data_IF_682591865986
#
_entry.id   IF_682591865986
#
_cell.length_a   1.000
_cell.length_b   1.000
_cell.length_c   1.000
_cell.angle_alpha   90.00
_cell.angle_beta   90.00
_cell.angle_gamma   90.00
#
_symmetry.space_group_name_H-M   'P 1'
#
loop_
_entity.id
_entity.type
_entity.pdbx_description
1 polymer ?
#
# COMPACT_ATOMS: atom_id res chain seq x y z
N UNK A 1 53.84 18.37 -1.78
CA UNK A 1 52.95 19.37 -1.89
C UNK A 1 52.11 18.46 -2.98
N UNK A 2 50.58 17.74 -1.72
CA UNK A 2 49.89 16.80 -2.61
C UNK A 2 48.78 17.94 -2.82
N UNK A 3 48.21 17.70 -4.59
CA UNK A 3 47.07 18.42 -4.82
C UNK A 3 45.82 17.27 -3.99
N UNK A 4 44.81 17.40 -3.36
CA UNK A 4 43.83 16.71 -3.16
C UNK A 4 43.25 17.21 -4.80
N UNK A 5 42.40 15.95 -5.25
CA UNK A 5 41.71 16.24 -6.01
C UNK A 5 40.07 16.26 -5.29
N UNK A 6 39.52 17.21 -5.63
CA UNK A 6 38.02 17.26 -4.43
C UNK A 6 36.77 16.48 -5.78
N UNK A 7 36.84 14.98 -5.52
CA UNK A 7 35.67 14.24 -6.49
C UNK A 7 34.61 14.91 -6.18
N UNK A 8 34.20 15.33 -7.64
CA UNK A 8 32.63 15.68 -7.59
C UNK A 8 31.44 15.07 -7.12
N UNK A 9 31.07 15.32 -6.21
CA UNK A 9 29.79 15.01 -5.67
C UNK A 9 28.43 15.43 -6.76
N UNK A 10 28.43 14.04 -7.54
CA UNK A 10 26.78 14.12 -8.85
C UNK A 10 25.26 14.61 -8.19
N UNK A 11 25.24 14.47 -6.87
CA UNK A 11 23.99 14.95 -5.89
C UNK A 11 24.17 16.24 -5.43
N UNK A 12 23.58 17.73 -6.02
CA UNK A 12 23.78 18.69 -5.68
C UNK A 12 22.94 18.27 -3.70
N UNK A 13 23.57 19.51 -3.07
CA UNK A 13 23.25 19.49 -2.05
C UNK A 13 21.04 20.14 -2.49
N UNK A 14 20.50 19.18 -2.00
CA UNK A 14 19.27 18.96 -1.67
C UNK A 14 19.41 19.36 0.19
N UNK A 15 18.92 20.47 0.61
CA UNK A 15 18.56 20.64 2.14
C UNK A 15 17.80 19.48 2.47
N UNK A 16 18.72 18.51 2.94
CA UNK A 16 17.48 17.21 3.97
C UNK A 16 17.30 17.93 5.36
N UNK A 17 15.69 18.87 4.81
CA UNK A 17 14.90 18.45 5.62
C UNK A 17 14.93 17.14 6.51
N UNK A 18 15.11 17.22 7.80
CA UNK A 18 15.26 15.61 8.21
C UNK A 18 14.06 15.45 8.18
N UNK A 19 13.14 14.38 7.61
CA UNK A 19 12.20 13.85 8.01
C UNK A 19 11.20 13.49 9.34
N UNK A 20 10.58 14.40 9.83
CA UNK A 20 10.23 14.02 11.41
C UNK A 20 9.63 13.10 11.71
N UNK A 21 9.93 11.80 12.00
CA UNK A 21 9.42 10.47 12.44
C UNK A 21 8.86 11.28 13.89
N UNK A 22 7.50 10.34 14.02
CA UNK A 22 6.78 10.78 15.24
C UNK A 22 6.31 8.92 15.73
N UNK A 23 6.48 8.89 16.83
CA UNK A 23 6.24 7.77 17.95
C UNK A 23 5.11 7.99 19.03
N UNK A 24 4.38 6.64 19.59
CA UNK A 24 3.23 6.89 20.11
C UNK A 24 3.54 8.25 21.23
N UNK A 25 4.40 8.30 21.72
CA UNK A 25 5.01 9.54 22.84
C UNK A 25 4.37 10.74 21.78
N UNK A 26 4.38 11.13 20.75
CA UNK A 26 3.91 11.83 20.15
C UNK A 26 2.51 12.37 19.87
N UNK A 27 1.67 11.19 20.03
CA UNK A 27 -0.01 11.38 19.96
C UNK A 27 -0.66 11.01 21.02
N UNK A 28 -1.67 12.00 20.87
CA UNK A 28 -2.70 11.64 22.20
C UNK A 28 -3.98 10.87 21.53
N UNK A 29 -4.06 9.51 22.17
CA UNK A 29 -4.67 8.49 21.73
C UNK A 29 -6.38 9.32 22.44
N UNK A 30 -6.41 10.03 23.11
CA UNK A 30 -8.11 10.26 23.46
C UNK A 30 -8.45 10.95 22.72
N UNK A 31 -7.69 11.81 21.54
CA UNK A 31 -8.52 12.60 20.46
C UNK A 31 -9.28 11.42 19.39
N UNK A 32 -8.89 10.63 19.21
CA UNK A 32 -9.69 9.91 17.98
C UNK A 32 -10.48 9.02 18.80
N UNK A 33 -10.48 8.50 20.34
CA UNK A 33 -11.41 7.96 21.33
C UNK A 33 -12.34 8.76 21.58
N UNK A 34 -12.68 9.76 21.70
CA UNK A 34 -13.63 10.83 21.62
C UNK A 34 -14.46 10.89 20.18
N UNK A 35 -14.47 10.55 19.49
CA UNK A 35 -14.74 10.40 18.39
C UNK A 35 -15.22 9.28 17.28
N UNK A 36 -16.37 9.00 16.43
CA UNK A 36 -17.05 8.26 16.05
C UNK A 36 -16.11 8.12 14.43
N UNK A 37 -16.02 7.05 14.42
CA UNK A 37 -15.10 7.02 13.25
C UNK A 37 -16.15 6.46 12.09
N UNK A 38 -16.04 6.51 11.19
CA UNK A 38 -16.56 5.61 9.98
C UNK A 38 -15.47 5.48 9.01
N UNK A 39 -15.28 3.78 8.93
CA UNK A 39 -14.59 3.21 7.83
C UNK A 39 -15.13 2.98 6.80
N UNK A 40 -15.14 3.20 5.67
CA UNK A 40 -16.04 2.96 4.15
C UNK A 40 -15.23 2.06 3.85
N UNK A 41 -15.98 0.50 3.67
CA UNK A 41 -15.12 -0.01 2.77
C UNK A 41 -14.68 -1.04 3.64
N UNK A 42 -14.89 -2.42 3.79
CA UNK A 42 -14.29 -3.60 4.56
C UNK A 42 -13.06 -4.57 3.84
N UNK A 43 -12.53 -4.18 2.99
CA UNK A 43 -11.33 -4.62 2.69
C UNK A 43 -10.14 -4.99 3.23
N UNK A 44 -8.90 -5.50 3.18
CA UNK A 44 -7.70 -5.54 3.85
C UNK A 44 -7.67 -4.85 4.34
N UNK A 45 -7.14 -3.34 4.13
CA UNK A 45 -7.04 -1.70 4.84
C UNK A 45 -8.09 -1.88 6.00
N UNK A 46 -9.44 -2.20 5.64
CA UNK A 46 -10.94 -1.78 6.22
C UNK A 46 -10.89 -2.64 7.34
N UNK A 47 -10.23 -3.96 7.13
CA UNK A 47 -10.35 -4.90 8.48
C UNK A 47 -9.17 -4.82 9.29
N UNK A 48 -8.29 -4.44 9.15
CA UNK A 48 -7.41 -3.88 9.89
C UNK A 48 -7.20 -2.27 10.92
N UNK A 49 -7.91 -1.78 9.86
CA UNK A 49 -8.12 -0.49 10.89
C UNK A 49 -8.72 -0.59 11.79
N UNK A 50 -10.14 -1.01 11.06
CA UNK A 50 -11.27 -1.09 12.19
C UNK A 50 -11.56 -2.14 13.23
N UNK A 51 -10.54 -3.46 13.36
CA UNK A 51 -10.22 -3.83 14.87
C UNK A 51 -9.01 -3.54 15.15
N UNK A 52 -8.65 -2.83 14.98
CA UNK A 52 -7.25 -1.81 15.50
C UNK A 52 -7.76 -1.10 16.13
N UNK A 53 -8.61 -0.10 15.84
CA UNK A 53 -9.13 1.34 16.72
C UNK A 53 -10.36 0.42 17.28
N UNK A 54 -10.87 -0.21 16.81
CA UNK A 54 -11.92 -1.09 17.77
C UNK A 54 -11.14 -1.53 19.37
N UNK A 55 -10.31 -1.82 19.19
CA UNK A 55 -9.17 -2.69 20.50
C UNK A 55 -8.61 -1.63 20.97
N UNK A 56 -8.41 -0.51 20.53
CA UNK A 56 -7.58 0.82 20.75
C UNK A 56 -8.75 1.83 21.38
N UNK A 57 -10.25 1.55 21.26
CA UNK A 57 -11.24 1.81 22.13
C UNK A 57 -11.63 2.67 21.10
N UNK A 58 -11.97 2.86 20.63
CA UNK A 58 -12.44 4.14 19.83
C UNK A 58 -13.80 3.17 18.89
N UNK A 59 -14.70 4.46 19.12
CA UNK A 59 -16.09 3.97 18.56
C UNK A 59 -16.31 3.86 17.25
N UNK A 60 -16.02 2.55 16.71
CA UNK A 60 -16.02 2.50 14.90
C UNK A 60 -17.13 1.71 14.30
N UNK A 61 -17.94 2.42 13.16
CA UNK A 61 -18.58 1.82 12.29
C UNK A 61 -18.46 1.77 11.20
N UNK A 62 -18.78 0.58 10.47
CA UNK A 62 -18.91 -0.17 8.85
C UNK A 62 -20.27 0.87 8.01
N UNK A 63 -19.00 1.65 6.89
CA UNK A 63 -20.35 1.72 5.84
C UNK A 63 -19.94 0.90 4.42
N UNK A 64 -20.88 0.13 4.46
CA UNK A 64 -20.87 -1.33 2.94
C UNK A 64 -22.18 -0.49 2.40
N UNK A 65 -21.65 -0.69 0.98
CA UNK A 65 -23.02 -0.95 -0.15
C UNK A 65 -23.71 -1.88 0.06
N UNK A 66 -24.97 -1.56 -0.17
CA UNK A 66 -26.41 -2.96 -0.28
C UNK A 66 -25.86 -4.41 -0.97
N UNK A 67 -25.31 -5.11 -0.42
CA UNK A 67 -25.43 -6.23 -0.75
C UNK A 67 -24.11 -6.98 -0.99
N UNK A 68 -23.11 -5.96 0.02
CA UNK A 68 -21.83 -6.55 0.18
C UNK A 68 -21.18 -7.60 0.72
N UNK A 69 -20.20 -8.77 0.28
CA UNK A 69 -20.19 -9.63 0.49
C UNK A 69 -19.39 -9.64 1.80
N UNK A 70 -18.30 -8.18 2.04
CA UNK A 70 -17.62 -8.18 3.39
C UNK A 70 -18.88 -8.22 4.52
N UNK A 71 -20.19 -7.62 4.82
CA UNK A 71 -20.77 -7.64 5.50
C UNK A 71 -20.91 -8.55 6.49
N UNK A 72 -21.79 -9.74 6.18
CA UNK A 72 -21.07 -10.81 7.15
C UNK A 72 -20.15 -10.89 8.04
N UNK A 73 -18.87 -10.77 7.37
CA UNK A 73 -17.47 -10.76 8.00
C UNK A 73 -17.25 -10.02 9.15
N UNK A 74 -17.75 -8.54 8.81
CA UNK A 74 -17.84 -7.59 9.69
C UNK A 74 -18.53 -7.48 11.04
N UNK A 75 -19.68 -8.42 10.55
CA UNK A 75 -20.75 -8.51 11.72
C UNK A 75 -20.03 -9.35 12.87
N UNK A 76 -19.53 -10.54 12.13
CA UNK A 76 -18.88 -11.54 12.89
C UNK A 76 -17.79 -11.38 13.47
N UNK A 77 -17.35 -10.38 13.16
CA UNK A 77 -16.04 -9.69 13.78
C UNK A 77 -16.80 -8.13 15.30
N UNK A 78 -18.03 -8.29 15.18
CA UNK A 78 -18.52 -7.76 16.39
C UNK A 78 -18.69 -6.08 16.16
N UNK A 79 -18.44 -5.70 14.78
CA UNK A 79 -18.72 -4.62 14.56
C UNK A 79 -20.26 -3.64 14.29
N UNK A 80 -20.19 -2.81 14.28
CA UNK A 80 -21.33 -1.93 13.88
C UNK A 80 -21.39 -1.91 12.19
N UNK A 81 -22.26 -2.68 11.72
CA UNK A 81 -22.29 -2.24 9.81
C UNK A 81 -23.61 -1.63 9.61
N UNK A 82 -23.71 -0.50 8.90
CA UNK A 82 -24.90 0.17 8.56
C UNK A 82 -24.37 0.21 6.87
N UNK A 83 -25.52 1.28 6.23
CA UNK A 83 -25.34 1.74 4.90
C UNK A 83 -24.07 2.87 5.10
N UNK A 84 -23.21 3.15 3.68
CA UNK A 84 -22.41 4.37 3.64
C UNK A 84 -23.46 5.71 4.17
N UNK A 85 -24.22 6.18 3.47
CA UNK A 85 -24.70 7.84 4.11
C UNK A 85 -25.06 7.40 5.51
N UNK A 86 -25.59 6.33 6.41
CA UNK A 86 -26.00 6.51 7.50
C UNK A 86 -24.80 6.65 8.49
N UNK A 87 -23.28 6.02 8.30
CA UNK A 87 -22.23 5.66 8.59
C UNK A 87 -21.57 6.86 8.56
N UNK A 88 -21.03 7.94 7.49
CA UNK A 88 -20.99 9.25 7.41
C UNK A 88 -21.76 10.45 7.62
N UNK A 89 -23.05 10.28 8.38
CA UNK A 89 -23.55 11.23 8.60
C UNK A 89 -23.69 10.74 10.24
N UNK A 90 -23.24 9.94 11.09
CA UNK A 90 -23.39 9.89 12.47
C UNK A 90 -21.35 10.00 12.56
N UNK A 91 -20.81 9.78 11.90
CA UNK A 91 -19.59 10.39 12.35
C UNK A 91 -18.59 11.30 12.28
N UNK A 92 -17.44 11.96 12.86
CA UNK A 92 -17.13 12.97 13.49
C UNK A 92 -15.37 12.76 12.03
N UNK A 93 -15.20 11.68 12.19
CA UNK A 93 -13.96 10.98 10.97
C UNK A 93 -14.31 9.83 10.22
N UNK A 94 -14.30 10.10 8.89
CA UNK A 94 -14.64 8.94 8.05
C UNK A 94 -13.57 9.10 6.70
N UNK A 95 -12.96 7.74 7.38
CA UNK A 95 -12.17 7.03 6.52
C UNK A 95 -12.34 6.04 5.23
N UNK A 96 -12.10 6.62 3.83
CA UNK A 96 -12.74 6.06 2.88
C UNK A 96 -11.38 4.80 2.41
N UNK A 97 -12.15 3.57 2.29
CA UNK A 97 -11.12 2.16 2.33
C UNK A 97 -11.75 1.57 1.16
N UNK A 98 -12.49 2.20 0.74
CA UNK A 98 -13.06 1.77 -0.89
C UNK A 98 -11.93 1.88 -1.87
N UNK A 99 -12.17 0.89 -3.19
CA UNK A 99 -11.52 0.92 -4.10
C UNK A 99 -11.33 2.23 -4.75
N UNK A 100 -10.13 2.63 -4.83
CA UNK A 100 -10.25 4.25 -5.72
C UNK A 100 -10.71 4.88 -6.46
N UNK A 101 -11.35 3.53 -7.50
CA UNK A 101 -12.21 4.30 -8.94
C UNK A 101 -13.38 3.93 -8.28
N UNK A 102 -13.77 3.71 -6.86
CA UNK A 102 -14.88 3.81 -6.57
C UNK A 102 -15.64 4.86 -5.90
N UNK A 103 -14.62 5.13 -5.23
CA UNK A 103 -14.57 6.33 -4.45
C UNK A 103 -15.52 7.77 -4.52
N UNK A 104 -15.33 8.29 -5.73
CA UNK A 104 -15.67 9.71 -6.15
C UNK A 104 -17.06 9.46 -6.52
N UNK A 105 -17.36 8.38 -6.82
CA UNK A 105 -19.56 7.98 -6.95
C UNK A 105 -19.72 7.46 -5.50
N UNK A 106 -18.83 7.15 -4.59
CA UNK A 106 -19.71 6.93 -3.04
C UNK A 106 -19.24 7.91 -2.50
N UNK A 107 -18.64 9.03 -2.85
CA UNK A 107 -17.88 10.18 -2.07
C UNK A 107 -18.97 11.50 -2.54
N UNK A 108 -19.69 11.40 -3.67
CA UNK A 108 -20.72 11.99 -4.14
C UNK A 108 -22.17 11.51 -3.94
N UNK A 109 -22.44 10.35 -3.71
CA UNK A 109 -23.60 9.89 -3.64
C UNK A 109 -24.13 10.35 -2.49
N UNK A 110 -23.32 8.89 -1.21
CA UNK A 110 -23.53 8.95 -0.13
C UNK A 110 -22.47 9.85 1.18
N UNK A 111 -21.57 10.51 1.09
CA UNK A 111 -20.80 10.82 2.02
C UNK A 111 -21.20 12.02 1.85
N UNK A 112 -20.25 13.14 0.57
CA UNK A 112 -20.74 14.48 1.08
C UNK A 112 -21.91 15.07 1.12
N UNK A 113 -23.17 14.65 0.79
CA UNK A 113 -24.45 15.18 1.13
C UNK A 113 -24.65 15.17 2.91
N UNK A 114 -23.46 14.04 3.12
CA UNK A 114 -24.12 13.65 4.80
C UNK A 114 -22.57 14.57 5.95
N UNK A 115 -21.77 15.05 4.63
CA UNK A 115 -20.53 15.97 5.65
C UNK A 115 -21.17 17.04 6.44
N UNK A 116 -20.59 17.33 7.33
CA UNK A 116 -21.07 18.83 8.44
C UNK A 116 -19.43 19.28 8.73
N UNK A 117 -19.38 20.89 8.57
CA UNK A 117 -18.32 21.32 9.26
C UNK A 117 -17.42 20.94 9.79
N UNK A 118 -16.16 20.51 10.40
CA UNK A 118 -15.66 19.98 11.45
C UNK A 118 -15.34 18.40 11.55
N UNK A 119 -16.39 18.22 10.32
CA UNK A 119 -15.98 16.90 10.38
C UNK A 119 -14.03 16.30 9.75
N UNK A 120 -13.63 15.65 9.53
CA UNK A 120 -12.23 14.94 9.19
C UNK A 120 -12.66 13.75 7.83
N UNK A 121 -12.68 13.89 6.56
CA UNK A 121 -12.43 13.33 5.54
C UNK A 121 -10.93 12.85 4.88
N UNK A 122 -10.92 11.02 5.68
CA UNK A 122 -9.39 10.98 5.80
C UNK A 122 -9.54 9.30 4.55
N UNK A 123 -8.01 9.67 4.36
CA UNK A 123 -7.34 8.37 2.76
C UNK A 123 -6.26 7.36 3.65
N UNK A 124 -6.40 6.42 2.47
CA UNK A 124 -4.80 6.04 3.35
C UNK A 124 -4.38 5.51 1.87
N UNK A 125 -4.83 6.73 0.69
CA UNK A 125 -3.82 6.57 -0.43
C UNK A 125 -4.63 7.89 -1.28
N UNK A 126 -3.69 8.71 -1.63
CA UNK A 126 -3.71 10.07 -1.89
C UNK A 126 -4.32 10.24 -3.67
N UNK A 127 -4.80 9.00 -4.19
CA UNK A 127 -5.21 9.26 -5.56
C UNK A 127 -6.23 9.77 -5.70
N UNK A 128 -7.92 10.13 -5.35
CA UNK A 128 -8.44 10.72 -5.59
C UNK A 128 -8.40 12.06 -5.34
N UNK A 129 -7.51 12.41 -3.84
CA UNK A 129 -7.13 14.20 -4.23
C UNK A 129 -6.15 14.79 -4.67
N UNK A 130 -5.03 13.53 -4.84
CA UNK A 130 -4.12 14.05 -5.93
C UNK A 130 -4.34 14.62 -6.94
N UNK A 131 -5.43 13.56 -7.74
CA UNK A 131 -5.82 13.96 -9.35
C UNK A 131 -7.44 14.33 -9.62
N UNK A 132 -7.84 15.08 -8.50
CA UNK A 132 -8.62 15.74 -8.51
C UNK A 132 -10.24 15.39 -8.64
N UNK A 133 -10.52 13.89 -8.13
CA UNK A 133 -11.50 13.19 -8.69
C UNK A 133 -12.58 13.21 -7.33
N UNK A 134 -11.85 13.55 -6.17
CA UNK A 134 -12.39 13.98 -5.12
C UNK A 134 -12.59 15.51 -4.75
N UNK A 135 -13.41 16.19 -4.82
CA UNK A 135 -13.08 17.96 -4.37
C UNK A 135 -13.87 17.81 -2.85
N UNK A 136 -13.24 17.78 -1.68
CA UNK A 136 -13.95 18.13 -0.30
C UNK A 136 -14.51 19.78 -0.17
N UNK A 137 -15.31 19.90 0.73
CA UNK A 137 -15.86 21.21 0.89
C UNK A 137 -14.86 22.12 1.89
N UNK A 138 -14.44 23.76 1.82
CA UNK A 138 -13.38 23.78 2.65
C UNK A 138 -13.70 24.05 4.14
N UNK A 139 -14.44 23.59 4.71
CA UNK A 139 -14.91 23.56 6.02
C UNK A 139 -14.84 22.24 7.06
N UNK A 140 -14.40 21.35 6.16
CA UNK A 140 -13.45 19.82 6.71
C UNK A 140 -12.05 19.70 6.63
N UNK A 141 -11.63 18.76 7.24
CA UNK A 141 -10.44 18.36 7.55
C UNK A 141 -10.19 16.95 6.78
N UNK A 142 -9.05 17.57 5.77
CA UNK A 142 -9.09 16.51 4.95
C UNK A 142 -7.16 15.53 5.46
N UNK A 143 -7.55 14.78 5.53
CA UNK A 143 -5.62 14.15 5.79
C UNK A 143 -5.77 12.95 5.26
N UNK A 144 -4.27 12.19 5.58
CA UNK A 144 -4.21 10.98 4.86
C UNK A 144 -3.86 10.01 6.28
N UNK A 145 -4.03 8.89 6.39
CA UNK A 145 -2.98 7.88 7.23
C UNK A 145 -2.67 6.45 6.10
N UNK A 146 -1.28 6.74 5.82
CA UNK A 146 -0.81 5.76 4.72
C UNK A 146 -0.56 4.19 5.22
N UNK A 147 -0.94 3.42 5.93
CA UNK A 147 0.64 2.37 6.30
C UNK A 147 1.29 1.71 5.14
N UNK A 148 2.58 1.54 5.75
CA UNK A 148 3.26 0.99 4.36
C UNK A 148 3.48 0.03 4.38
N UNK A 149 2.26 -1.25 3.98
CA UNK A 149 2.38 -2.42 4.18
C UNK A 149 0.86 -2.98 4.17
N UNK A 150 0.73 -4.29 3.31
CA UNK A 150 -0.79 -4.73 3.00
C UNK A 150 -1.89 -4.70 4.47
N UNK A 151 -2.67 -4.50 4.08
CA UNK A 151 -4.07 -4.76 5.35
C UNK A 151 -3.51 -5.97 6.55
N UNK A 152 -3.43 -6.98 5.77
CA UNK A 152 -3.20 -8.09 6.55
C UNK A 152 -2.06 -8.01 7.73
N UNK A 153 -0.85 -7.66 6.97
CA UNK A 153 0.17 -7.04 8.10
C UNK A 153 -0.06 -6.31 8.70
N UNK A 154 -0.66 -5.23 8.73
CA UNK A 154 -1.16 -4.13 9.42
C UNK A 154 -1.66 -5.03 10.94
N UNK A 155 -2.80 -5.85 10.42
CA UNK A 155 -3.71 -6.41 11.60
C UNK A 155 -2.29 -7.45 12.37
N UNK A 156 -1.72 -8.06 11.57
CA UNK A 156 -0.87 -9.62 12.37
C UNK A 156 -0.12 -8.73 13.26
N UNK A 157 0.93 -7.68 12.77
CA UNK A 157 1.73 -6.91 13.86
C UNK A 157 1.12 -6.45 14.61
N UNK A 158 -0.05 -5.31 15.02
CA UNK A 158 -0.83 -4.87 15.72
C UNK A 158 -1.31 -5.78 16.62
N UNK A 159 -1.31 -7.31 15.74
CA UNK A 159 -2.13 -8.03 17.17
C UNK A 159 -0.42 -8.97 18.41
N UNK A 160 0.66 -8.65 17.25
CA UNK A 160 2.06 -9.26 18.30
C UNK A 160 2.54 -8.13 18.80
N UNK A 161 1.87 -6.86 19.07
CA UNK A 161 2.05 -5.76 19.87
C UNK A 161 3.41 -5.26 19.08
N UNK A 162 3.45 -5.13 18.24
CA UNK A 162 4.23 -4.20 17.14
C UNK A 162 3.33 -3.36 16.18
N UNK A 163 3.52 -2.77 15.19
CA UNK A 163 3.30 -1.88 14.38
C UNK A 163 3.82 -2.15 12.91
N UNK A 164 3.41 -1.53 11.90
CA UNK A 164 4.01 -1.09 10.67
C UNK A 164 4.12 0.52 10.44
N UNK A 165 5.28 0.99 9.84
CA UNK A 165 5.18 2.47 9.85
C UNK A 165 4.05 3.17 9.01
N UNK A 166 3.86 4.49 8.73
CA UNK A 166 2.44 5.42 8.40
C UNK A 166 3.37 6.33 8.02
N UNK A 167 2.49 6.80 6.37
CA UNK A 167 2.51 8.23 6.09
C UNK A 167 2.02 8.87 6.56
N UNK A 168 1.80 10.38 6.73
CA UNK A 168 1.02 10.79 7.75
C UNK A 168 0.46 12.58 6.55
N UNK A 169 -0.47 12.52 6.39
CA UNK A 169 -0.27 14.49 5.07
C UNK A 169 -1.73 14.65 5.88
N UNK A 170 -1.63 16.29 5.69
CA UNK A 170 -2.64 16.76 5.79
C UNK A 170 -2.60 18.19 4.54
N UNK A 171 -4.10 17.89 3.74
CA UNK A 171 -3.67 18.70 2.33
C UNK A 171 -4.78 19.67 3.28
N UNK A 172 -5.81 19.64 3.60
CA UNK A 172 -6.54 20.86 4.49
C UNK A 172 -7.11 20.48 5.62
N UNK A 173 -6.81 21.64 6.66
CA UNK A 173 -7.00 21.75 8.10
C UNK A 173 -7.75 23.15 7.95
N UNK A 174 -9.14 23.08 8.21
CA UNK A 174 -10.28 23.37 8.57
C UNK A 174 -10.45 23.82 9.97
N UNK A 175 -10.21 23.01 10.35
CA UNK A 175 -10.46 23.15 12.54
C UNK A 175 -9.10 23.62 13.03
N UNK A 176 -8.10 23.40 12.60
CA UNK A 176 -6.96 23.81 13.30
C UNK A 176 -6.02 22.32 14.09
N UNK A 177 -6.63 21.36 13.99
CA UNK A 177 -6.64 20.26 14.83
C UNK A 177 -6.35 18.82 13.67
N UNK A 178 -6.32 19.30 12.29
CA UNK A 178 -6.53 17.96 11.49
C UNK A 178 -4.73 16.98 11.58
N UNK A 179 -3.89 17.58 11.81
CA UNK A 179 -2.78 16.84 12.05
C UNK A 179 -2.27 15.59 13.62
N UNK A 180 -3.29 16.77 14.80
CA UNK A 180 -3.10 16.04 16.02
C UNK A 180 -4.15 14.95 15.75
N UNK A 181 -5.16 15.19 15.32
CA UNK A 181 -6.29 13.37 15.03
C UNK A 181 -6.10 12.74 14.04
N UNK A 182 -5.19 12.96 12.81
CA UNK A 182 -4.06 12.25 12.29
C UNK A 182 -3.68 11.35 12.43
N UNK A 183 -3.07 11.72 13.59
CA UNK A 183 -1.75 10.97 14.30
C UNK A 183 -2.20 10.67 14.97
N UNK A 184 -3.12 10.93 15.75
CA UNK A 184 -3.97 10.08 16.80
C UNK A 184 -4.75 8.78 16.64
N UNK A 185 -5.31 9.01 15.06
CA UNK A 185 -5.80 7.82 14.21
C UNK A 185 -4.29 6.89 13.77
N UNK A 186 -3.51 7.18 13.89
CA UNK A 186 -2.33 6.67 13.11
C UNK A 186 -1.73 5.58 14.88
N UNK A 187 -1.83 6.32 15.54
CA UNK A 187 -1.47 5.64 16.98
C UNK A 187 -2.58 5.05 17.32
N UNK A 188 -3.84 4.93 17.02
CA UNK A 188 -5.34 3.86 17.15
C UNK A 188 -5.09 2.71 16.18
N UNK A 189 -4.14 2.66 15.13
CA UNK A 189 -3.82 1.62 14.21
C UNK A 189 -3.13 0.43 14.55
N UNK A 190 -2.30 1.30 15.50
CA UNK A 190 -0.92 0.78 15.79
C UNK A 190 0.65 1.26 15.13
N UNK A 191 0.33 2.13 14.42
CA UNK A 191 1.63 2.90 13.42
C UNK A 191 2.22 3.11 14.31
N UNK A 192 2.22 4.19 15.01
CA UNK A 192 3.05 5.50 15.85
C UNK A 192 4.01 4.39 16.66
N UNK A 193 3.62 2.83 16.30
CA UNK A 193 4.55 1.87 16.97
C UNK A 193 6.26 1.65 16.79
N UNK A 194 5.69 1.98 15.04
CA UNK A 194 6.86 1.75 14.35
C UNK A 194 7.26 2.65 13.63
N UNK A 195 6.64 4.06 13.80
CA UNK A 195 6.70 5.70 12.87
C UNK A 195 5.83 6.03 11.93
N UNK A 196 5.96 7.29 12.46
CA UNK A 196 5.00 8.20 11.47
C UNK A 196 5.41 9.21 10.69
N UNK A 197 5.75 8.78 9.40
CA UNK A 197 6.52 10.17 8.57
C UNK A 197 5.71 10.60 8.20
N UNK A 198 5.71 12.48 8.46
CA UNK A 198 5.17 13.12 7.69
C UNK A 198 5.63 13.46 5.97
N UNK A 199 4.07 13.93 5.33
CA UNK A 199 4.29 14.07 3.68
C UNK A 199 3.67 14.37 3.53
N UNK A 200 2.98 14.36 2.11
CA UNK A 200 2.05 15.07 1.20
C UNK A 200 1.14 14.16 0.33
N UNK A 201 -0.03 14.47 0.29
CA UNK A 201 -0.51 13.78 -0.80
C UNK A 201 -0.20 13.53 -2.41
N UNK A 202 0.41 14.70 -2.71
CA UNK A 202 1.17 14.57 -3.99
C UNK A 202 2.60 13.04 -3.60
N UNK A 203 3.17 13.42 -2.83
CA UNK A 203 4.09 12.71 -2.70
C UNK A 203 4.07 10.90 -2.26
N UNK A 204 3.25 10.90 -1.31
CA UNK A 204 3.11 9.37 -1.09
C UNK A 204 2.31 8.78 -2.36
N UNK A 205 1.07 9.52 -2.60
CA UNK A 205 0.75 8.63 -4.14
C UNK A 205 1.52 8.67 -5.16
N UNK A 206 2.57 9.51 -5.36
CA UNK A 206 3.31 9.33 -6.79
C UNK A 206 4.38 8.47 -6.28
N UNK A 207 4.98 7.80 -4.90
CA UNK A 207 5.96 7.47 -4.34
C UNK A 207 5.17 6.04 -4.51
N UNK A 208 4.16 5.72 -3.94
CA UNK A 208 2.86 4.54 -3.66
C UNK A 208 3.08 3.70 -4.87
N UNK A 209 2.25 4.70 -6.06
CA UNK A 209 2.48 3.93 -7.54
C UNK A 209 3.65 3.93 -8.28
N UNK A 210 4.29 4.42 -8.24
CA UNK A 210 5.80 4.36 -8.69
C UNK A 210 6.49 2.73 -8.06
N UNK A 211 6.17 2.85 -6.86
CA UNK A 211 6.59 1.69 -6.18
C UNK A 211 6.38 0.50 -6.59
N UNK A 212 5.17 0.52 -6.30
CA UNK A 212 4.15 -0.59 -6.97
C UNK A 212 4.33 -1.03 -8.25
N UNK A 213 4.40 0.02 -9.45
CA UNK A 213 4.79 -0.45 -10.85
C UNK A 213 5.80 -0.72 -11.35
N UNK A 214 7.03 -0.09 -10.61
CA UNK A 214 8.29 -0.32 -10.58
C UNK A 214 9.11 -1.05 -10.19
N UNK A 215 8.69 -1.83 -8.91
CA UNK A 215 9.38 -2.64 -8.18
C UNK A 215 8.56 -3.49 -7.47
N UNK A 216 7.28 -3.00 -6.71
CA UNK A 216 6.78 -4.00 -5.23
C UNK A 216 6.17 -5.12 -6.27
N UNK A 217 5.17 -4.84 -7.38
CA UNK A 217 4.14 -5.74 -7.95
C UNK A 217 4.64 -5.53 -9.24
N UNK A 218 4.71 -4.95 -9.96
CA UNK A 218 5.08 -5.03 -11.43
C UNK A 218 6.18 -5.70 -11.98
N UNK A 219 7.92 -4.54 -11.52
CA UNK A 219 9.01 -5.12 -11.69
C UNK A 219 9.68 -6.72 -10.86
N UNK A 220 9.03 -7.05 -9.72
CA UNK A 220 9.24 -8.20 -9.12
C UNK A 220 8.42 -8.90 -10.24
N UNK A 221 7.55 -9.17 -10.49
CA UNK A 221 6.49 -10.32 -10.97
C UNK A 221 6.80 -10.30 -12.54
N UNK A 222 7.57 -9.30 -13.08
CA UNK A 222 8.26 -9.38 -14.63
C UNK A 222 9.80 -10.13 -14.48
N UNK A 223 10.52 -9.74 -13.43
CA UNK A 223 11.79 -10.28 -13.32
C UNK A 223 11.70 -11.77 -13.19
N UNK A 224 10.71 -12.20 -11.81
CA UNK A 224 10.31 -13.71 -11.86
C UNK A 224 10.29 -14.68 -12.93
N UNK A 225 9.31 -13.64 -13.49
CA UNK A 225 8.69 -14.43 -15.00
C UNK A 225 10.06 -14.80 -15.58
N UNK A 226 10.44 -13.70 -16.27
CA UNK A 226 11.69 -13.74 -16.92
C UNK A 226 12.46 -14.72 -16.61
N UNK A 227 13.12 -14.62 -15.26
CA UNK A 227 13.88 -16.08 -15.05
C UNK A 227 13.35 -17.45 -15.14
N UNK A 228 12.28 -17.47 -15.26
CA UNK A 228 11.68 -18.87 -15.11
C UNK A 228 11.42 -19.39 -16.33
N UNK A 229 10.54 -18.31 -17.23
CA UNK A 229 11.25 -18.64 -18.28
C UNK A 229 12.38 -19.19 -19.07
N UNK A 230 13.23 -18.12 -18.64
CA UNK A 230 14.84 -18.23 -19.49
C UNK A 230 15.34 -19.61 -19.07
N UNK A 231 15.16 -20.45 -18.10
CA UNK A 231 15.31 -21.73 -17.30
C UNK A 231 14.51 -22.50 -18.13
N UNK A 232 13.27 -22.60 -18.03
CA UNK A 232 12.29 -23.70 -18.47
C UNK A 232 12.41 -23.47 -20.29
N UNK A 233 12.87 -22.34 -21.14
CA UNK A 233 13.04 -22.41 -22.33
C UNK A 233 14.58 -23.24 -22.67
N UNK A 234 15.69 -23.38 -21.85
CA UNK A 234 17.06 -23.50 -21.66
C UNK A 234 16.91 -25.53 -21.33
N UNK A 235 15.41 -25.92 -20.97
CA UNK A 235 15.23 -27.25 -20.50
C UNK A 235 15.52 -28.11 -18.91
N UNK A 236 15.48 -26.88 -18.20
CA UNK A 236 15.31 -27.18 -16.73
C UNK A 236 14.32 -27.73 -16.73
N UNK A 237 13.59 -28.27 -15.45
CA UNK A 237 13.02 -28.69 -14.50
C UNK A 237 12.22 -27.45 -14.20
N UNK A 238 10.93 -27.34 -14.85
CA UNK A 238 9.90 -26.18 -14.09
C UNK A 238 10.02 -26.39 -12.45
N UNK A 239 10.05 -26.99 -11.74
CA UNK A 239 9.77 -27.03 -10.60
C UNK A 239 11.39 -26.22 -9.83
N UNK A 240 12.61 -27.23 -10.62
CA UNK A 240 13.48 -26.50 -9.75
C UNK A 240 13.61 -24.84 -10.10
N UNK A 241 12.90 -24.50 -11.57
CA UNK A 241 13.15 -22.63 -12.09
C UNK A 241 11.73 -22.25 -11.15
N UNK A 242 10.93 -22.77 -10.59
CA UNK A 242 10.14 -22.41 -9.63
C UNK A 242 10.84 -21.82 -7.99
N UNK A 243 11.62 -22.78 -8.03
CA UNK A 243 12.15 -22.67 -6.20
C UNK A 243 13.70 -21.02 -6.23
N UNK A 244 13.93 -21.58 -7.31
CA UNK A 244 15.19 -20.65 -7.83
C UNK A 244 14.67 -18.98 -8.47
N UNK A 245 13.42 -19.16 -8.77
CA UNK A 245 13.07 -17.48 -9.32
C UNK A 245 11.92 -17.03 -8.58
N UNK A 246 11.30 -17.80 -7.12
CA UNK A 246 10.31 -17.74 -6.81
C UNK A 246 10.17 -18.15 -5.09
N UNK A 247 10.02 -19.18 -4.85
CA UNK A 247 9.85 -19.84 -4.11
C UNK A 247 11.18 -18.82 -3.03
N UNK A 248 12.83 -19.05 -3.13
CA UNK A 248 13.65 -18.72 -2.45
C UNK A 248 14.09 -16.86 -2.50
N UNK A 249 13.54 -16.08 -3.47
CA UNK A 249 13.40 -15.11 -3.63
C UNK A 249 12.98 -14.29 -2.42
N UNK A 250 11.73 -15.12 -1.67
CA UNK A 250 10.60 -14.69 -0.34
C UNK A 250 11.86 -14.67 1.02
N UNK A 251 13.07 -15.42 0.76
CA UNK A 251 14.31 -15.87 2.18
C UNK A 251 15.14 -14.87 1.41
N UNK A 252 15.71 -14.31 0.37
CA UNK A 252 16.60 -13.22 -0.04
C UNK A 252 15.57 -11.52 0.36
N UNK A 253 14.94 -11.86 -0.17
CA UNK A 253 13.91 -10.42 0.46
C UNK A 253 13.87 -10.22 1.70
N UNK A 254 13.66 -11.13 2.71
CA UNK A 254 13.66 -11.25 4.14
C UNK A 254 15.49 -10.68 4.67
N UNK A 255 16.48 -11.45 4.24
CA UNK A 255 17.45 -10.87 4.44
C UNK A 255 17.62 -9.08 4.31
N UNK A 256 17.46 -8.84 3.14
CA UNK A 256 17.36 -7.40 2.82
C UNK A 256 16.36 -6.66 3.91
N UNK A 257 15.05 -6.99 4.25
CA UNK A 257 14.29 -6.33 5.32
C UNK A 257 15.13 -6.08 6.48
N UNK A 258 15.52 -7.52 7.20
CA UNK A 258 16.10 -7.15 8.04
C UNK A 258 17.59 -6.46 8.26
N UNK A 259 18.62 -6.39 7.55
CA UNK A 259 19.85 -5.98 7.58
C UNK A 259 20.16 -5.14 6.15
N UNK A 260 19.24 -4.56 5.11
CA UNK A 260 19.35 -4.35 3.86
C UNK A 260 20.09 -5.29 2.90
N UNK A 261 21.06 -4.36 1.88
CA UNK A 261 21.40 -5.01 1.08
C UNK A 261 23.25 -5.40 1.33
N UNK A 262 23.63 -5.01 2.60
CA UNK A 262 24.88 -5.03 3.10
C UNK A 262 24.78 -6.65 3.75
N UNK A 263 23.49 -6.57 4.67
CA UNK A 263 23.20 -8.20 4.86
C UNK A 263 22.83 -9.39 4.11
N UNK A 264 22.16 -8.80 3.33
CA UNK A 264 22.02 -10.00 2.73
C UNK A 264 22.76 -10.78 1.97
N UNK A 265 24.13 -9.99 1.21
CA UNK A 265 25.02 -10.15 0.72
C UNK A 265 26.13 -10.64 1.26
N UNK A 266 26.11 -10.38 3.03
CA UNK A 266 27.20 -11.21 4.05
C UNK A 266 26.34 -12.41 4.41
N UNK A 267 25.34 -12.89 3.83
CA UNK A 267 24.59 -14.25 3.93
C UNK A 267 24.33 -14.54 3.28
N UNK A 268 24.93 -14.99 1.89
CA UNK A 268 24.78 -15.57 1.02
C UNK A 268 26.75 -15.67 0.57
N UNK A 269 26.54 -16.61 -0.47
CA UNK A 269 28.32 -17.32 -0.46
C UNK A 269 28.82 -16.02 -1.73
N UNK A 270 30.26 -15.95 -1.45
CA UNK A 270 31.18 -15.30 -2.08
C UNK A 270 30.76 -15.38 -3.96
N UNK A 271 30.12 -16.45 -4.14
CA UNK A 271 29.89 -16.79 -5.62
C UNK A 271 28.71 -15.82 -5.73
N UNK A 272 27.42 -15.91 -4.78
CA UNK A 272 25.97 -15.50 -5.46
C UNK A 272 26.40 -14.20 -5.42
N UNK A 273 27.61 -13.47 -4.55
CA UNK A 273 27.75 -12.04 -3.96
C UNK A 273 28.49 -11.61 -5.68
N UNK A 274 29.08 -12.13 -5.89
CA UNK A 274 30.20 -12.01 -7.03
C UNK A 274 28.91 -11.90 -8.30
N UNK A 275 28.24 -13.03 -8.56
CA UNK A 275 26.96 -13.25 -9.19
C UNK A 275 25.77 -11.78 -9.45
N UNK A 276 25.56 -11.32 -8.59
CA UNK A 276 24.90 -10.09 -7.75
C UNK A 276 25.81 -8.74 -8.79
N UNK A 277 27.32 -8.48 -8.58
CA UNK A 277 28.10 -7.74 -8.61
C UNK A 277 27.29 -7.23 -10.06
N UNK A 278 28.31 -8.32 -10.86
CA UNK A 278 28.38 -8.34 -12.17
C UNK A 278 27.23 -9.10 -13.39
N UNK A 279 26.22 -9.38 -12.80
CA UNK A 279 25.24 -9.48 -13.39
C UNK A 279 23.63 -8.60 -13.38
N UNK A 280 24.06 -8.28 -11.80
CA UNK A 280 22.87 -7.33 -11.99
C UNK A 280 22.47 -6.39 -12.38
N UNK A 281 23.34 -5.30 -12.67
CA UNK A 281 23.40 -4.55 -13.92
C UNK A 281 23.28 -4.96 -14.94
N UNK A 282 23.01 -5.38 -15.36
CA UNK A 282 23.06 -6.18 -17.20
C UNK A 282 21.00 -6.81 -16.90
N UNK A 283 20.59 -6.75 -15.94
CA UNK A 283 18.98 -7.06 -15.94
C UNK A 283 18.41 -5.94 -15.82
N UNK A 284 19.08 -5.18 -14.69
CA UNK A 284 18.68 -3.41 -14.21
C UNK A 284 19.40 -3.01 -14.84
N UNK A 285 19.62 -2.09 -15.89
CA UNK A 285 20.49 -1.92 -16.91
C UNK A 285 19.85 -0.26 -17.42
N UNK A 286 20.76 0.67 -18.27
CA UNK A 286 19.86 1.95 -18.37
C UNK A 286 18.70 1.60 -18.93
N UNK A 287 18.17 1.02 -20.06
CA UNK A 287 16.65 0.33 -20.61
C UNK A 287 15.73 0.25 -19.16
N UNK A 288 15.92 -0.51 -18.26
CA UNK A 288 15.32 -0.04 -17.10
C UNK A 288 14.89 1.01 -16.29
N UNK A 289 16.21 1.63 -15.95
CA UNK A 289 16.26 3.17 -15.32
C UNK A 289 15.44 3.47 -16.31
N UNK A 290 15.34 3.92 -17.85
CA UNK A 290 14.97 4.82 -18.53
C UNK A 290 13.10 4.51 -18.46
N UNK A 291 12.81 3.58 -18.54
CA UNK A 291 11.29 2.82 -18.31
C UNK A 291 10.61 3.23 -17.29
N UNK A 292 11.81 3.13 -16.00
CA UNK A 292 11.29 3.70 -14.57
C UNK A 292 11.15 4.92 -14.52
N UNK A 293 11.61 5.52 -15.46
CA UNK A 293 11.17 7.05 -15.46
C UNK A 293 10.26 7.76 -16.32
N UNK A 294 10.16 6.57 -17.08
CA UNK A 294 9.02 7.16 -18.12
C UNK A 294 7.81 6.47 -16.93
N UNK A 295 7.48 5.78 -16.64
CA UNK A 295 6.63 5.78 -16.09
C UNK A 295 6.43 6.53 -14.54
N UNK A 296 7.28 6.73 -13.58
CA UNK A 296 7.29 8.32 -13.14
C UNK A 296 6.89 9.60 -13.93
N UNK A 297 7.31 9.80 -14.88
CA UNK A 297 6.36 10.82 -15.93
C UNK A 297 5.09 10.82 -15.93
N UNK A 298 4.55 9.32 -16.21
CA UNK A 298 3.28 8.91 -16.64
C UNK A 298 2.26 9.26 -14.93
N UNK A 299 3.23 8.94 -13.86
CA UNK A 299 2.05 9.16 -12.60
C UNK A 299 2.28 10.33 -12.32
N UNK A 300 3.08 11.17 -12.42
CA UNK A 300 3.56 12.88 -12.02
C UNK A 300 2.33 13.82 -12.85
N UNK A 301 2.38 13.40 -14.48
CA UNK A 301 0.96 14.07 -15.23
C UNK A 301 -0.16 14.12 -15.28
N UNK A 302 -0.32 12.47 -14.68
CA UNK A 302 -1.81 12.18 -14.03
C UNK A 302 -2.10 11.16 -15.88
N UNK A 303 -1.22 10.50 -16.89
CA UNK A 303 -1.48 9.65 -17.71
C UNK A 303 -1.88 8.68 -17.24
N UNK A 304 -1.32 7.98 -16.81
CA UNK A 304 -1.50 6.60 -15.96
C UNK A 304 -3.24 6.63 -15.49
N UNK A 305 -3.30 7.77 -14.25
CA UNK A 305 -4.40 7.74 -13.33
C UNK A 305 -5.70 8.16 -14.67
N UNK A 306 -5.56 9.07 -15.12
CA UNK A 306 -6.24 8.80 -16.68
C UNK A 306 -7.06 7.17 -17.47
N UNK A 307 -5.92 6.48 -17.47
CA UNK A 307 -5.98 5.07 -18.06
C UNK A 307 -6.81 4.15 -17.23
N UNK A 308 -6.36 4.47 -16.27
CA UNK A 308 -7.10 3.14 -15.00
C UNK A 308 -8.49 4.04 -14.88
N UNK A 309 -8.90 5.15 -14.72
CA UNK A 309 -10.03 5.69 -14.57
C UNK A 309 -11.12 5.36 -16.06
N UNK A 310 -10.70 5.61 -17.45
CA UNK A 310 -11.44 5.16 -18.36
C UNK A 310 -11.27 3.47 -18.71
N UNK A 311 -10.41 2.94 -18.24
CA UNK A 311 -10.72 1.40 -18.33
C UNK A 311 -11.91 0.98 -16.79
N UNK A 312 -11.62 1.42 -16.15
CA UNK A 312 -12.77 1.32 -14.59
C UNK A 312 -14.40 1.75 -15.52
N UNK A 313 -14.42 3.02 -16.33
CA UNK A 313 -15.59 3.67 -16.41
C UNK A 313 -16.19 2.30 -18.08
N UNK A 314 -15.27 1.97 -18.41
CA UNK A 314 -15.72 0.82 -19.41
C UNK A 314 -15.78 -0.62 -18.61
N UNK A 315 -15.77 -1.00 -17.89
CA UNK A 315 -16.39 -1.99 -16.94
C UNK A 315 -14.73 -2.91 -16.72
N UNK A 316 -13.51 -2.30 -17.11
CA UNK A 316 -12.28 -3.07 -16.64
C UNK A 316 -12.45 -4.35 -17.98
N UNK A 317 -12.44 -3.90 -19.14
CA UNK A 317 -12.40 -5.11 -20.03
C UNK A 317 -10.57 -5.66 -20.63
N UNK A 318 -10.06 -4.77 -20.40
CA UNK A 318 -8.45 -5.47 -20.47
C UNK A 318 -8.00 -5.76 -18.86
N UNK A 319 -8.28 -4.89 -18.22
CA UNK A 319 -7.38 -5.58 -17.20
C UNK A 319 -8.14 -7.04 -17.14
N UNK A 320 -9.46 -7.15 -17.28
CA UNK A 320 -9.85 -8.61 -16.54
C UNK A 320 -9.65 -9.79 -17.39
N UNK A 321 -9.11 -9.00 -18.48
CA UNK A 321 -8.36 -10.06 -19.46
C UNK A 321 -7.16 -10.40 -19.23
N UNK A 322 -6.22 -9.05 -19.11
CA UNK A 322 -5.10 -9.33 -18.59
C UNK A 322 -4.77 -10.30 -17.34
N UNK A 323 -5.78 -10.39 -16.09
CA UNK A 323 -6.10 -11.05 -14.86
C UNK A 323 -5.94 -12.34 -15.11
N UNK A 324 -7.15 -12.63 -16.38
CA UNK A 324 -6.92 -14.19 -16.92
C UNK A 324 -6.41 -14.84 -17.25
N UNK A 325 -5.19 -14.39 -18.20
CA UNK A 325 -4.33 -14.40 -18.80
C UNK A 325 -3.22 -14.96 -18.11
N UNK A 326 -2.96 -14.15 -17.07
CA UNK A 326 -1.63 -14.51 -15.94
C UNK A 326 -1.68 -15.60 -15.37
N UNK A 327 -3.26 -15.95 -14.62
CA UNK A 327 -3.93 -16.81 -13.79
C UNK A 327 -3.58 -18.15 -14.54
N UNK A 328 -3.49 -18.45 -15.90
CA UNK A 328 -3.13 -19.74 -16.64
C UNK A 328 -1.73 -20.07 -17.05
N UNK A 329 -0.56 -19.26 -16.43
CA UNK A 329 0.89 -19.48 -16.99
C UNK A 329 0.88 -20.52 -15.93
N UNK A 330 2.02 -20.95 -16.58
CA UNK A 330 2.58 -22.57 -16.41
C UNK A 330 3.23 -21.90 -14.98
N UNK A 331 4.00 -21.25 -14.26
CA UNK A 331 4.74 -20.77 -13.21
C UNK A 331 3.67 -20.65 -12.48
N UNK A 332 2.62 -20.32 -12.38
CA UNK A 332 1.42 -20.39 -11.48
C UNK A 332 0.60 -21.91 -11.14
N UNK A 333 0.62 -22.54 -12.16
CA UNK A 333 0.49 -23.69 -12.62
C UNK A 333 1.49 -24.79 -11.01
N UNK A 334 2.21 -24.57 -11.64
CA UNK A 334 3.47 -25.58 -11.13
C UNK A 334 3.82 -24.57 -9.57
N UNK A 335 3.88 -23.43 -9.23
CA UNK A 335 3.69 -22.93 -8.14
C UNK A 335 2.53 -23.74 -7.13
N UNK A 336 1.54 -23.44 -7.51
CA UNK A 336 -0.18 -24.35 -7.16
C UNK A 336 0.21 -25.56 -6.22
N UNK A 337 0.65 -26.33 -7.21
CA UNK A 337 1.47 -27.94 -6.95
C UNK A 337 2.61 -27.57 -6.24
N UNK A 338 3.30 -26.97 -6.26
CA UNK A 338 4.34 -27.07 -5.28
C UNK A 338 3.93 -26.83 -3.75
N UNK A 339 3.50 -25.57 -3.58
CA UNK A 339 2.66 -24.83 -2.66
C UNK A 339 1.74 -25.79 -1.82
N UNK A 340 1.34 -26.78 -2.69
CA UNK A 340 0.25 -27.45 -1.68
C UNK A 340 0.91 -28.41 -1.09
N UNK A 341 2.20 -29.14 -1.42
CA UNK A 341 3.27 -30.16 -0.99
C UNK A 341 3.91 -29.41 0.27
N UNK A 342 4.01 -28.01 0.50
CA UNK A 342 4.49 -27.43 1.45
C UNK A 342 3.72 -26.62 2.37
N UNK A 343 2.91 -27.36 3.66
CA UNK A 343 1.70 -26.86 4.43
C UNK A 343 2.38 -26.19 5.72
N UNK A 344 3.64 -26.06 5.91
CA UNK A 344 3.92 -25.01 6.40
C UNK A 344 3.66 -23.48 5.72
N UNK A 345 3.85 -23.37 4.75
CA UNK A 345 3.60 -22.55 3.75
C UNK A 345 2.05 -21.63 4.22
N UNK A 346 1.53 -22.37 4.29
CA UNK A 346 -0.12 -21.99 5.07
C UNK A 346 -0.64 -21.33 3.48
N UNK A 347 -0.85 -22.23 2.31
CA UNK A 347 -1.21 -21.65 1.04
C UNK A 347 -2.20 -21.31 0.72
N UNK A 348 -2.59 -20.30 0.17
CA UNK A 348 -3.85 -19.78 -0.10
C UNK A 348 -4.23 -19.74 -1.42
N UNK A 349 -5.41 -20.52 -1.68
CA UNK A 349 -5.81 -20.64 -3.29
C UNK A 349 -6.83 -19.17 -2.97
N UNK A 350 -6.40 -18.92 -4.35
CA UNK A 350 -7.96 -17.54 -5.00
C UNK A 350 -8.73 -18.48 -6.02
N UNK A 351 -10.11 -18.27 -5.63
CA UNK A 351 -10.94 -19.38 -6.57
C UNK A 351 -11.44 -17.85 -7.05
N UNK A 352 -11.81 -18.68 -8.57
CA UNK A 352 -12.03 -17.77 -9.84
C UNK A 352 -13.25 -16.84 -9.16
N UNK A 353 -13.13 -15.46 -9.57
CA UNK A 353 -14.05 -14.87 -9.22
C UNK A 353 -14.28 -14.01 -8.03
N UNK A 354 -13.02 -14.20 -7.29
CA UNK A 354 -12.97 -13.40 -5.98
C UNK A 354 -11.77 -12.36 -6.43
#
# INVERSE_FOLDING_TARGET
MHRATRQHNPFGEVERHMTQIRYEKDADLSLIRGKKVAIIGYGSQGHAHSLNLKESGVDVRIGLQDGSKSKAKAEAAGLKVMSVNVAAKEADVIMILAPDTSQPAIYEEQIAPNLAAGNMLMFAHGFNIRYGTIEPPKDVDVTMVAPKSPGHRVRETYQEGGGVPALLAVHQDATGHADALAMSYAAGIGCARAGVLTTTFTEETETDLFGEQAVLCGGASELVKAGFETLVEAGYQPELAYFECLHELKLIVDLMYRGGLNYMRYSVSNTAEWGDYVSGPRVIGDESKKAMKQILNEIQDGTFAKRWIEENKKGRPEFDRIRHAEQEQRLEQVGAKLRSMMPFVDPVEIKQGE
#
